data_IF_992794891799
#
_entry.id   IF_992794891799
#
_cell.length_a   1.000
_cell.length_b   1.000
_cell.length_c   1.000
_cell.angle_alpha   90.00
_cell.angle_beta   90.00
_cell.angle_gamma   90.00
#
_symmetry.space_group_name_H-M   'P 1'
#
loop_
_entity.id
_entity.type
_entity.pdbx_description
1 polymer ?
#
# COMPACT_ATOMS: atom_id res chain seq x y z
N UNK A 1 -98.54 -22.47 8.90
CA UNK A 1 -99.76 -22.46 10.29
C UNK A 1 -100.45 -23.48 9.46
N UNK A 2 -100.84 -24.67 10.94
CA UNK A 2 -101.73 -25.47 10.36
C UNK A 2 -102.75 -25.90 10.13
N UNK A 3 -103.35 -26.63 9.37
CA UNK A 3 -104.63 -26.37 8.78
C UNK A 3 -105.89 -26.39 10.22
N UNK A 4 -105.06 -26.64 11.67
CA UNK A 4 -106.22 -26.28 12.70
C UNK A 4 -106.36 -24.79 13.05
N UNK A 5 -105.38 -24.08 12.43
CA UNK A 5 -105.55 -22.76 13.00
C UNK A 5 -106.28 -21.97 11.90
N UNK A 6 -106.64 -22.42 10.92
CA UNK A 6 -107.17 -22.22 9.75
C UNK A 6 -108.68 -22.42 10.07
N UNK A 7 -109.19 -23.46 10.31
CA UNK A 7 -110.16 -24.01 10.59
C UNK A 7 -110.79 -23.59 12.20
N UNK A 8 -110.06 -23.36 13.11
CA UNK A 8 -110.83 -22.50 14.46
C UNK A 8 -110.25 -21.08 13.81
N UNK A 9 -109.75 -20.23 13.03
CA UNK A 9 -110.51 -19.13 12.38
C UNK A 9 -111.78 -19.11 11.81
N UNK A 10 -111.73 -19.92 10.96
CA UNK A 10 -113.13 -19.93 10.36
C UNK A 10 -114.29 -20.33 11.11
N UNK A 11 -114.68 -20.86 12.48
CA UNK A 11 -115.46 -21.30 13.43
C UNK A 11 -115.70 -20.05 14.16
N UNK A 12 -114.61 -19.05 14.28
CA UNK A 12 -114.45 -18.07 15.49
C UNK A 12 -115.08 -16.70 14.49
N UNK A 13 -114.83 -16.94 12.90
CA UNK A 13 -115.90 -16.14 12.28
C UNK A 13 -117.10 -16.28 12.25
N UNK A 14 -117.25 -17.25 11.80
CA UNK A 14 -118.73 -17.77 11.87
C UNK A 14 -119.76 -17.34 13.39
N UNK A 15 -118.64 -17.54 14.61
CA UNK A 15 -119.28 -17.18 15.83
C UNK A 15 -119.85 -16.06 15.90
N UNK A 16 -119.01 -15.16 14.81
CA UNK A 16 -119.04 -13.17 15.31
C UNK A 16 -119.88 -12.98 13.95
N UNK A 17 -120.97 -13.73 13.61
CA UNK A 17 -121.97 -13.14 12.80
C UNK A 17 -121.25 -12.86 11.32
N UNK A 18 -120.40 -13.83 11.12
CA UNK A 18 -119.73 -13.76 9.34
C UNK A 18 -120.50 -15.13 8.62
N UNK A 19 -121.11 -14.54 7.53
CA UNK A 19 -121.97 -15.98 6.54
C UNK A 19 -120.73 -16.53 6.37
N UNK A 20 -120.65 -18.02 6.25
CA UNK A 20 -119.53 -19.12 6.03
C UNK A 20 -119.05 -19.01 4.48
N UNK A 21 -119.44 -18.67 3.60
CA UNK A 21 -118.64 -18.29 2.44
C UNK A 21 -117.90 -17.08 3.00
N UNK A 22 -118.09 -15.78 3.32
CA UNK A 22 -117.07 -14.76 3.80
C UNK A 22 -116.46 -15.29 4.74
N UNK A 23 -117.03 -15.84 5.59
CA UNK A 23 -115.79 -16.83 6.80
C UNK A 23 -114.46 -17.33 5.79
N UNK A 24 -115.11 -17.99 5.36
CA UNK A 24 -114.04 -19.37 4.37
C UNK A 24 -112.81 -18.07 3.32
N UNK A 25 -113.30 -17.09 2.77
CA UNK A 25 -112.97 -16.29 2.18
C UNK A 25 -111.76 -15.76 2.46
N UNK A 26 -112.34 -14.82 3.86
CA UNK A 26 -111.07 -14.03 4.69
C UNK A 26 -110.33 -15.03 5.40
N UNK A 27 -110.32 -16.35 6.00
CA UNK A 27 -109.69 -17.18 6.17
C UNK A 27 -108.47 -18.03 5.42
N UNK A 28 -109.27 -17.91 3.84
CA UNK A 28 -108.21 -18.54 2.91
C UNK A 28 -106.84 -16.97 2.44
N UNK A 29 -107.47 -15.85 2.34
CA UNK A 29 -106.54 -14.63 2.29
C UNK A 29 -105.78 -14.33 3.50
N UNK A 30 -106.06 -14.54 4.64
CA UNK A 30 -105.21 -14.94 5.49
C UNK A 30 -104.57 -15.63 5.98
N UNK A 31 -104.62 -17.01 5.65
CA UNK A 31 -103.53 -18.36 5.02
C UNK A 31 -102.91 -17.64 4.48
N UNK A 32 -103.10 -16.81 3.07
CA UNK A 32 -102.06 -16.50 2.14
C UNK A 32 -101.25 -15.51 2.27
N UNK A 33 -101.51 -15.00 3.20
CA UNK A 33 -101.05 -13.79 3.52
C UNK A 33 -99.80 -14.16 4.69
N UNK A 34 -100.27 -15.18 5.74
CA UNK A 34 -99.07 -15.58 6.66
C UNK A 34 -98.13 -16.80 5.74
N UNK A 35 -98.20 -17.20 4.66
CA UNK A 35 -97.49 -17.83 3.93
C UNK A 35 -96.36 -17.04 3.08
N UNK A 36 -96.55 -16.04 2.52
CA UNK A 36 -95.40 -14.85 2.15
C UNK A 36 -94.59 -14.46 3.36
N UNK A 37 -94.87 -14.51 4.31
CA UNK A 37 -94.65 -13.54 5.68
C UNK A 37 -93.20 -13.84 6.42
N UNK A 38 -92.21 -13.31 6.41
CA UNK A 38 -91.28 -14.28 7.05
C UNK A 38 -92.13 -14.45 8.48
N UNK A 39 -91.83 -16.02 9.17
CA UNK A 39 -92.36 -16.18 10.46
C UNK A 39 -91.35 -15.83 11.42
N UNK A 40 -91.82 -16.20 12.77
CA UNK A 40 -90.70 -16.03 13.54
C UNK A 40 -89.74 -16.42 13.90
N UNK A 41 -89.85 -17.98 13.22
CA UNK A 41 -88.83 -18.64 13.03
C UNK A 41 -87.52 -18.72 12.32
N UNK A 42 -88.02 -18.11 10.61
CA UNK A 42 -87.40 -17.64 10.10
C UNK A 42 -86.51 -16.42 10.69
N UNK A 43 -86.98 -15.73 11.08
CA UNK A 43 -85.95 -14.38 11.68
C UNK A 43 -85.06 -14.84 13.04
N UNK A 44 -85.33 -15.94 13.78
CA UNK A 44 -84.61 -15.94 14.58
C UNK A 44 -83.50 -16.73 13.74
N UNK A 45 -83.59 -17.56 12.87
CA UNK A 45 -82.56 -18.68 12.32
C UNK A 45 -81.55 -17.75 11.23
N UNK A 46 -82.36 -16.38 10.81
CA UNK A 46 -81.76 -15.17 10.45
C UNK A 46 -81.10 -14.55 11.27
N UNK A 47 -81.39 -14.49 12.29
CA UNK A 47 -80.46 -13.57 13.52
C UNK A 47 -79.12 -14.54 14.21
N UNK A 48 -79.80 -15.86 14.32
CA UNK A 48 -78.77 -17.04 14.73
C UNK A 48 -77.41 -16.64 13.45
N UNK A 49 -77.73 -16.88 12.30
CA UNK A 49 -76.90 -16.85 11.35
C UNK A 49 -75.99 -15.42 11.11
N UNK A 50 -76.84 -13.97 11.21
CA UNK A 50 -76.26 -12.92 11.57
C UNK A 50 -74.83 -12.58 12.57
N UNK A 51 -75.56 -13.55 14.08
CA UNK A 51 -74.54 -13.47 14.70
C UNK A 51 -73.49 -14.50 14.95
N UNK A 52 -73.20 -15.82 14.02
CA UNK A 52 -72.32 -16.33 13.66
C UNK A 52 -71.26 -15.41 13.27
N UNK A 53 -72.09 -14.88 11.54
CA UNK A 53 -71.01 -14.04 10.82
C UNK A 53 -70.12 -12.97 11.88
N UNK A 54 -71.29 -12.34 12.24
CA UNK A 54 -70.37 -10.86 13.12
C UNK A 54 -69.22 -11.86 14.02
N UNK A 55 -69.49 -12.48 14.80
CA UNK A 55 -68.23 -13.03 15.51
C UNK A 55 -67.25 -13.30 14.38
N UNK A 56 -67.61 -14.40 13.73
CA UNK A 56 -66.43 -14.75 12.08
C UNK A 56 -65.64 -13.65 12.05
N UNK A 57 -66.53 -12.25 11.31
CA UNK A 57 -65.36 -11.39 11.26
C UNK A 57 -64.80 -10.54 12.17
N UNK A 58 -65.60 -10.66 13.37
CA UNK A 58 -64.47 -9.93 14.57
C UNK A 58 -63.22 -10.31 14.68
N UNK A 59 -63.37 -12.14 14.68
CA UNK A 59 -61.97 -12.72 14.70
C UNK A 59 -61.11 -12.52 13.71
N UNK A 60 -61.13 -12.33 12.43
CA UNK A 60 -60.86 -11.98 11.04
C UNK A 60 -60.00 -10.61 11.32
N UNK A 61 -60.76 -9.84 12.07
CA UNK A 61 -60.51 -8.62 12.53
C UNK A 61 -58.93 -8.70 13.12
N UNK A 62 -59.17 -9.02 14.16
CA UNK A 62 -58.45 -9.61 15.59
C UNK A 62 -57.44 -10.18 14.83
N UNK A 63 -57.17 -11.25 14.48
CA UNK A 63 -56.28 -11.42 13.21
C UNK A 63 -55.42 -10.76 12.20
N UNK A 64 -56.12 -10.10 11.45
CA UNK A 64 -55.44 -9.50 10.85
C UNK A 64 -54.73 -8.27 11.70
N UNK A 65 -55.51 -7.57 12.57
CA UNK A 65 -54.74 -6.61 13.67
C UNK A 65 -53.12 -7.07 14.05
N UNK A 66 -53.30 -8.40 14.73
CA UNK A 66 -52.11 -8.63 15.54
C UNK A 66 -51.19 -8.93 13.87
N UNK A 67 -51.50 -9.76 12.74
CA UNK A 67 -50.39 -9.28 11.60
C UNK A 67 -49.56 -7.89 11.33
N UNK A 68 -50.81 -7.01 11.55
CA UNK A 68 -50.36 -5.62 11.32
C UNK A 68 -49.13 -5.41 12.20
N UNK A 69 -49.63 -6.37 13.55
CA UNK A 69 -49.04 -5.10 15.00
C UNK A 69 -47.05 -5.94 14.49
N UNK A 70 -47.66 -7.72 14.37
CA UNK A 70 -46.09 -7.84 13.83
C UNK A 70 -45.43 -7.54 12.59
N UNK A 71 -46.12 -7.07 11.79
CA UNK A 71 -45.25 -6.49 10.26
C UNK A 71 -44.77 -5.00 10.81
N UNK A 72 -45.42 -4.58 11.75
CA UNK A 72 -44.73 -2.81 11.94
C UNK A 72 -43.29 -3.04 12.79
N UNK A 73 -43.73 -4.43 13.66
CA UNK A 73 -42.17 -4.80 14.50
C UNK A 73 -40.87 -5.14 13.75
N UNK A 74 -41.69 -5.99 12.49
CA UNK A 74 -40.43 -6.11 11.69
C UNK A 74 -39.81 -5.55 10.83
N UNK A 75 -40.70 -4.22 10.62
CA UNK A 75 -40.38 -2.88 9.50
C UNK A 75 -39.30 -2.15 10.38
N UNK A 76 -39.77 -1.82 11.87
CA UNK A 76 -38.61 -0.76 12.72
C UNK A 76 -37.35 -2.22 13.22
N UNK A 77 -37.43 -3.29 12.96
CA UNK A 77 -36.41 -3.99 13.34
C UNK A 77 -35.34 -3.68 11.52
N UNK A 78 -35.70 -3.74 10.81
CA UNK A 78 -34.61 -3.61 9.46
C UNK A 78 -34.78 -1.88 9.62
N UNK A 79 -35.00 -0.71 10.06
CA UNK A 79 -34.94 0.30 9.93
C UNK A 79 -33.78 0.30 10.73
N UNK A 80 -33.81 0.12 12.15
CA UNK A 80 -32.17 -0.22 12.70
C UNK A 80 -31.77 -0.49 11.97
N UNK A 81 -31.34 -1.80 11.61
CA UNK A 81 -30.94 -2.75 11.03
C UNK A 81 -29.66 -1.66 9.94
N UNK A 82 -30.81 -1.43 9.71
CA UNK A 82 -30.38 -0.64 8.07
C UNK A 82 -29.71 0.76 8.21
N UNK A 83 -29.52 1.40 10.01
CA UNK A 83 -29.22 2.62 10.19
C UNK A 83 -27.78 2.30 10.85
N UNK A 84 -28.12 0.60 11.69
CA UNK A 84 -26.36 0.53 11.63
C UNK A 84 -25.51 0.33 10.59
N UNK A 85 -25.90 -0.77 9.71
CA UNK A 85 -25.12 -0.78 8.36
C UNK A 85 -24.45 0.33 7.99
N UNK A 86 -25.43 1.24 7.89
CA UNK A 86 -24.88 2.70 7.08
C UNK A 86 -24.29 3.34 7.88
N UNK A 87 -24.09 3.06 8.90
CA UNK A 87 -22.96 3.71 10.12
C UNK A 87 -21.53 2.85 10.02
N UNK A 88 -21.73 1.24 9.92
CA UNK A 88 -21.04 0.70 9.38
C UNK A 88 -19.72 1.22 8.35
N UNK A 89 -20.58 1.39 7.66
CA UNK A 89 -20.27 1.90 5.62
C UNK A 89 -19.48 2.70 5.83
N UNK A 90 -20.28 3.89 6.74
CA UNK A 90 -19.08 4.93 6.73
C UNK A 90 -18.23 5.15 7.91
N UNK A 91 -17.66 4.38 8.36
CA UNK A 91 -16.75 3.69 9.53
C UNK A 91 -15.73 3.48 8.51
N UNK A 92 -15.89 2.07 7.62
CA UNK A 92 -15.10 1.26 6.89
C UNK A 92 -14.27 2.29 5.56
N UNK A 93 -15.58 3.25 5.32
CA UNK A 93 -15.01 4.54 4.37
C UNK A 93 -13.98 5.06 4.92
N UNK A 94 -13.93 5.85 6.25
CA UNK A 94 -13.81 6.51 6.67
C UNK A 94 -11.91 5.24 7.06
N UNK A 95 -11.69 4.52 7.45
CA UNK A 95 -10.84 3.64 7.38
C UNK A 95 -9.67 3.27 6.35
N UNK A 96 -10.43 3.03 4.87
CA UNK A 96 -9.97 3.15 3.99
C UNK A 96 -9.39 4.50 3.34
N UNK A 97 -9.90 5.22 3.52
CA UNK A 97 -9.04 6.90 3.68
C UNK A 97 -8.25 7.53 4.35
N UNK A 98 -8.41 7.02 5.60
CA UNK A 98 -6.84 6.99 6.43
C UNK A 98 -6.02 6.40 6.10
N UNK A 99 -6.19 4.63 5.89
CA UNK A 99 -5.13 4.15 5.05
C UNK A 99 -4.43 4.22 3.51
N UNK A 100 -5.46 4.98 2.97
CA UNK A 100 -5.00 5.43 1.75
C UNK A 100 -3.65 6.60 2.04
N UNK A 101 -3.97 7.61 3.17
CA UNK A 101 -3.11 8.66 3.13
C UNK A 101 -2.18 8.20 3.71
N UNK A 102 -2.16 6.90 4.88
CA UNK A 102 -0.64 7.09 5.31
C UNK A 102 0.06 6.23 4.65
N UNK A 103 -0.60 5.31 3.81
CA UNK A 103 0.59 4.46 2.93
C UNK A 103 0.96 5.37 1.40
N UNK A 104 0.06 6.59 1.06
CA UNK A 104 0.37 7.46 0.56
C UNK A 104 1.70 9.00 0.77
N UNK A 105 1.69 8.30 2.01
CA UNK A 105 2.56 9.45 2.94
C UNK A 105 3.83 8.42 2.67
N UNK A 106 4.00 7.70 3.67
CA UNK A 106 5.24 6.54 3.65
C UNK A 106 5.90 6.31 2.44
N UNK A 107 5.00 5.83 1.28
CA UNK A 107 5.91 5.72 -0.09
C UNK A 107 6.40 6.94 -0.24
N UNK A 108 5.71 7.99 -0.54
CA UNK A 108 6.72 9.52 -0.59
C UNK A 108 7.88 9.62 -0.04
N UNK A 109 7.52 9.16 1.44
CA UNK A 109 9.15 9.39 2.36
C UNK A 109 10.18 8.48 2.18
N UNK A 110 9.68 7.04 2.01
CA UNK A 110 11.01 6.21 1.03
C UNK A 110 11.31 7.04 -0.33
N UNK A 111 10.40 6.91 -1.00
CA UNK A 111 11.24 7.65 -1.96
C UNK A 111 11.57 9.08 -2.13
N UNK A 112 11.52 10.38 -1.27
CA UNK A 112 12.52 11.23 -0.26
C UNK A 112 13.88 10.11 -0.36
N UNK A 113 14.00 9.34 0.55
CA UNK A 113 15.32 9.07 1.58
C UNK A 113 16.36 8.35 0.53
N UNK A 114 14.97 7.28 -1.15
CA UNK A 114 15.73 6.60 -1.71
C UNK A 114 16.80 7.86 -2.80
N UNK A 115 15.98 9.14 -2.95
CA UNK A 115 16.34 9.79 -3.86
C UNK A 115 17.32 10.71 -2.85
N UNK A 116 17.52 10.77 -1.72
CA UNK A 116 18.96 11.55 -1.03
C UNK A 116 19.87 10.60 -0.92
N UNK A 117 19.79 9.40 -0.68
CA UNK A 117 20.73 8.20 -0.64
C UNK A 117 21.79 8.19 -2.11
N UNK A 118 20.50 8.03 -3.37
CA UNK A 118 21.59 8.36 -4.56
C UNK A 118 22.25 9.34 -4.65
N UNK A 119 22.10 10.78 -4.45
CA UNK A 119 22.83 11.59 -4.30
C UNK A 119 23.99 12.24 -3.79
N UNK A 120 23.88 11.19 -2.38
CA UNK A 120 25.01 11.26 -1.33
C UNK A 120 25.90 10.06 -2.24
N UNK A 121 25.44 9.07 -2.65
CA UNK A 121 26.36 7.97 -2.93
C UNK A 121 27.12 8.44 -3.93
N UNK A 122 26.50 9.29 -4.80
CA UNK A 122 26.91 10.24 -6.26
C UNK A 122 27.89 10.90 -5.93
N UNK A 123 27.92 11.64 -4.83
CA UNK A 123 29.21 12.81 -4.38
C UNK A 123 30.23 12.05 -3.67
N UNK A 124 29.90 11.22 -2.88
CA UNK A 124 30.79 9.97 -2.19
C UNK A 124 31.52 9.28 -3.33
N UNK A 125 31.07 8.77 -4.77
CA UNK A 125 31.97 8.13 -5.78
C UNK A 125 32.80 9.08 -6.13
N UNK A 126 32.33 10.26 -6.68
CA UNK A 126 32.65 11.70 -7.37
C UNK A 126 34.13 12.11 -6.79
N UNK A 127 33.90 12.73 -5.47
CA UNK A 127 34.69 12.70 -4.19
C UNK A 127 36.09 11.35 -4.23
N UNK A 128 35.82 10.21 -4.34
CA UNK A 128 36.63 9.47 -4.14
C UNK A 128 37.43 9.28 -5.61
N UNK A 129 36.66 9.67 -6.45
CA UNK A 129 37.08 9.28 -7.80
C UNK A 129 38.39 10.44 -7.98
N UNK A 130 37.99 11.78 -7.58
CA UNK A 130 39.07 12.96 -7.55
C UNK A 130 40.12 12.82 -6.39
N UNK A 131 40.05 12.12 -5.24
CA UNK A 131 41.30 12.12 -4.62
C UNK A 131 42.21 10.80 -5.47
N UNK A 132 41.69 9.55 -5.41
CA UNK A 132 42.35 9.21 -6.96
C UNK A 132 42.73 9.59 -8.05
N UNK A 133 42.87 10.53 -8.55
CA UNK A 133 43.00 11.58 -9.04
C UNK A 133 44.05 12.03 -9.43
N UNK A 134 43.96 12.74 -7.79
CA UNK A 134 45.18 13.99 -7.13
C UNK A 134 46.30 12.46 -7.03
N UNK A 135 46.17 11.55 -5.92
CA UNK A 135 46.95 10.41 -5.42
C UNK A 135 47.48 10.25 -6.84
N UNK A 136 46.79 9.86 -8.05
CA UNK A 136 48.00 9.63 -9.44
C UNK A 136 48.69 10.62 -9.48
N UNK A 137 48.23 11.56 -9.73
CA UNK A 137 49.20 12.78 -10.12
C UNK A 137 50.42 13.30 -9.24
N UNK A 138 50.14 13.15 -8.16
CA UNK A 138 51.01 13.22 -6.70
C UNK A 138 52.30 12.49 -7.06
N UNK A 139 51.75 11.00 -7.14
CA UNK A 139 52.84 9.68 -7.14
C UNK A 139 53.68 10.23 -8.54
N UNK A 140 53.05 10.61 -9.88
CA UNK A 140 53.63 10.79 -10.93
C UNK A 140 54.69 11.83 -11.32
N UNK A 141 54.15 13.17 -10.26
CA UNK A 141 55.47 14.13 -9.55
C UNK A 141 56.77 13.80 -8.96
N UNK A 142 56.49 12.85 -8.19
CA UNK A 142 57.19 12.37 -7.34
C UNK A 142 58.21 11.85 -8.06
N UNK A 143 57.90 10.75 -8.66
CA UNK A 143 58.41 9.91 -9.68
C UNK A 143 59.46 10.90 -10.55
N UNK A 144 58.26 11.77 -11.31
CA UNK A 144 59.24 12.27 -12.42
C UNK A 144 60.84 13.09 -11.73
N UNK A 145 60.33 13.75 -10.27
CA UNK A 145 61.69 14.70 -9.50
C UNK A 145 62.84 13.42 -9.19
N UNK A 146 62.06 11.87 -8.69
CA UNK A 146 63.42 11.20 -8.55
C UNK A 146 64.42 11.02 -9.75
N UNK A 147 63.56 10.61 -10.89
CA UNK A 147 64.12 10.24 -11.60
C UNK A 147 64.81 11.41 -12.56
N UNK A 148 64.73 12.91 -12.02
CA UNK A 148 65.34 14.12 -12.02
C UNK A 148 66.90 14.20 -11.62
N UNK A 149 66.46 13.67 -10.00
CA UNK A 149 67.57 13.88 -9.62
C UNK A 149 68.74 12.62 -9.71
N UNK A 150 68.09 11.32 -9.77
CA UNK A 150 68.93 10.38 -10.41
C UNK A 150 69.72 10.71 -11.72
N UNK A 151 68.88 11.57 -12.72
CA UNK A 151 69.80 11.75 -13.85
C UNK A 151 71.18 12.83 -13.65
N UNK A 152 70.49 14.13 -12.34
CA UNK A 152 71.60 15.03 -12.34
C UNK A 152 72.80 14.16 -11.38
N UNK A 153 72.51 13.68 -10.09
CA UNK A 153 73.61 12.52 -9.79
C UNK A 153 74.37 11.46 -10.61
N UNK A 154 73.84 10.64 -12.02
CA UNK A 154 74.52 10.20 -12.60
C UNK A 154 75.45 11.38 -13.78
N UNK A 155 75.23 11.91 -14.06
CA UNK A 155 76.12 13.35 -14.33
C UNK A 155 76.75 14.18 -13.64
N UNK A 156 76.76 14.12 -12.51
CA UNK A 156 78.19 14.93 -11.80
C UNK A 156 78.57 13.59 -11.12
N UNK A 157 78.45 12.34 -11.31
CA UNK A 157 79.39 10.79 -11.37
C UNK A 157 80.15 11.09 -11.99
N UNK A 158 79.95 10.84 -13.41
CA UNK A 158 80.32 11.16 -14.84
C UNK A 158 81.44 12.02 -14.91
N UNK A 159 80.86 13.76 -14.12
CA UNK A 159 81.89 14.62 -14.37
C UNK A 159 83.53 14.39 -13.23
N UNK A 160 83.01 13.67 -11.95
CA UNK A 160 83.99 13.17 -10.89
C UNK A 160 84.67 12.73 -11.78
N UNK A 161 84.24 11.44 -12.02
CA UNK A 161 84.97 10.15 -12.90
C UNK A 161 86.05 10.35 -13.78
N UNK A 162 85.78 11.67 -14.96
CA UNK A 162 86.67 12.24 -15.34
C UNK A 162 87.94 13.29 -15.20
N UNK A 163 87.21 13.61 -14.11
CA UNK A 163 88.24 14.38 -12.98
C UNK A 163 89.26 13.60 -12.80
N UNK A 164 88.74 12.44 -12.17
CA UNK A 164 90.02 11.64 -11.42
C UNK A 164 91.09 11.29 -12.53
N UNK A 165 90.42 10.84 -13.47
CA UNK A 165 91.39 10.54 -14.94
C UNK A 165 91.60 11.26 -15.10
N UNK A 166 91.69 12.44 -15.29
CA UNK A 166 92.48 13.29 -15.95
C UNK A 166 93.76 13.64 -14.45
N UNK A 167 93.46 13.58 -13.39
CA UNK A 167 94.39 13.66 -12.55
C UNK A 167 95.30 12.79 -12.65
N UNK A 168 94.90 11.58 -12.82
CA UNK A 168 95.99 10.18 -12.93
C UNK A 168 96.68 10.25 -13.57
N UNK A 169 96.10 10.92 -15.23
CA UNK A 169 97.18 10.99 -16.49
C UNK A 169 98.10 11.52 -16.28
N UNK A 170 98.07 13.06 -15.34
CA UNK A 170 99.08 13.92 -15.79
C UNK A 170 99.57 13.25 -14.37
N UNK A 171 99.43 12.70 -13.23
CA UNK A 171 100.25 12.40 -12.13
C UNK A 171 101.22 11.03 -13.29
N UNK A 172 100.46 10.63 -13.88
CA UNK A 172 101.40 9.30 -14.45
C UNK A 172 102.67 10.07 -15.93
N UNK A 173 102.18 11.42 -15.95
CA UNK A 173 102.96 11.45 -17.27
C UNK A 173 104.46 12.30 -16.04
N UNK A 174 103.77 13.28 -15.27
CA UNK A 174 104.47 13.79 -14.19
C UNK A 174 105.68 12.23 -13.54
N UNK A 175 105.23 11.42 -13.59
CA UNK A 175 106.10 10.15 -12.88
C UNK A 175 107.06 9.73 -13.80
N UNK A 176 106.65 10.04 -15.31
CA UNK A 176 107.43 9.02 -15.94
C UNK A 176 108.53 10.53 -16.31
N UNK A 177 108.03 11.25 -16.41
CA UNK A 177 109.18 12.80 -16.65
C UNK A 177 109.99 12.70 -15.30
N UNK A 178 109.90 12.41 -14.50
CA UNK A 178 110.65 12.33 -13.41
C UNK A 178 111.44 11.20 -13.15
N UNK A 179 110.74 10.16 -13.36
CA UNK A 179 111.74 9.06 -13.65
C UNK A 179 112.82 8.85 -14.62
N UNK A 180 112.41 8.98 -15.53
CA UNK A 180 113.81 9.48 -16.87
C UNK A 180 114.85 10.95 -16.61
N UNK A 181 113.99 11.56 -16.16
CA UNK A 181 114.99 12.66 -15.16
C UNK A 181 115.91 11.88 -14.64
N UNK A 182 115.30 11.08 -13.67
CA UNK A 182 116.85 10.82 -12.59
C UNK A 182 117.43 9.45 -13.16
N UNK A 183 116.93 8.60 -13.68
CA UNK A 183 117.26 7.74 -14.71
C UNK A 183 118.74 8.32 -15.83
N UNK A 184 118.53 9.57 -16.23
CA UNK A 184 119.39 10.26 -17.20
C UNK A 184 120.19 10.75 -16.19
N UNK A 185 120.35 11.42 -15.19
CA UNK A 185 121.11 11.66 -14.03
C UNK A 185 121.78 10.88 -14.05
N UNK A 186 121.42 9.85 -13.50
CA UNK A 186 122.41 9.02 -13.15
C UNK A 186 123.48 8.09 -14.08
N UNK A 187 122.98 8.08 -15.41
CA UNK A 187 123.72 7.66 -16.54
C UNK A 187 124.96 8.52 -16.46
N UNK A 188 124.25 9.92 -17.02
CA UNK A 188 125.52 11.10 -17.24
C UNK A 188 126.54 11.45 -15.81
N UNK A 189 126.02 10.98 -14.88
CA UNK A 189 127.17 10.58 -14.02
C UNK A 189 128.39 9.66 -13.94
N UNK A 190 127.63 7.98 -14.64
CA UNK A 190 128.63 7.17 -14.61
C UNK A 190 129.36 7.57 -15.58
N UNK A 191 129.34 8.10 -16.92
CA UNK A 191 129.67 8.54 -18.29
C UNK A 191 130.45 9.47 -17.33
N UNK A 192 130.20 10.63 -16.91
CA UNK A 192 131.91 11.40 -16.79
C UNK A 192 132.88 10.74 -15.65
N UNK A 193 132.41 9.35 -14.66
CA UNK A 193 133.31 9.08 -14.33
C UNK A 193 134.24 8.44 -15.11
N UNK A 194 133.57 7.52 -16.13
CA UNK A 194 134.27 6.61 -16.94
C UNK A 194 135.42 7.53 -17.71
N UNK A 195 134.61 8.52 -18.20
CA UNK A 195 135.76 9.09 -19.11
C UNK A 195 137.01 10.20 -18.16
N UNK A 196 136.22 10.12 -16.61
CA UNK A 196 137.55 10.77 -15.78
C UNK A 196 138.73 9.63 -15.69
N UNK A 197 137.76 8.30 -15.55
CA UNK A 197 138.91 7.29 -15.46
C UNK A 197 140.16 7.12 -16.62
N UNK A 198 139.58 7.52 -17.87
CA UNK A 198 140.06 6.62 -18.97
C UNK A 198 141.32 8.50 -19.47
N UNK A 199 140.78 9.23 -18.74
CA UNK A 199 141.59 10.75 -19.07
C UNK A 199 142.43 10.63 -17.86
N UNK A 200 142.93 9.44 -17.06
CA UNK A 200 143.74 9.60 -16.23
C UNK A 200 144.72 8.03 -16.01
N UNK A 201 144.45 7.13 -16.91
CA UNK A 201 145.44 5.97 -17.27
C UNK A 201 146.18 6.23 -18.61
#
# INVERSE_FOLDING_TARGET
MTLDYTLQMLDRLRQGGFPETQARSMAVEISRITEILATKADLEELRTELKGDIIQVRNEVADVKGEIAQVRGEVARLETRMAELSNEIAGVKGEIAELRASMASEIAGVRGEIADLKVAMANEIAGVKGEIVDLKAGIANEIAGVKGEIAELKVGIANEIASVKNVLSDFKVSSTRWTLATVAAIALGFAGIIVAIVLAS
#
